data_IF_140617390707
#
_entry.id   IF_140617390707
#
_cell.length_a   1.000
_cell.length_b   1.000
_cell.length_c   1.000
_cell.angle_alpha   90.00
_cell.angle_beta   90.00
_cell.angle_gamma   90.00
#
_symmetry.space_group_name_H-M   'P 1'
#
loop_
_entity.id
_entity.type
_entity.pdbx_description
1 polymer ?
#
# COMPACT_ATOMS: atom_id res chain seq x y z
N UNK A 1 35.53 18.60 0.61
CA UNK A 1 34.61 17.46 -0.47
C UNK A 1 34.91 16.14 -0.96
N UNK A 2 35.11 15.12 -0.10
CA UNK A 2 35.78 13.83 -0.73
C UNK A 2 34.97 13.00 -1.62
N UNK A 3 35.14 13.29 -3.22
CA UNK A 3 34.24 12.91 -4.20
C UNK A 3 34.34 11.31 -4.11
N UNK A 4 34.94 10.48 -3.52
CA UNK A 4 35.23 8.85 -3.42
C UNK A 4 34.28 8.55 -2.44
N UNK A 5 34.18 9.44 -1.50
CA UNK A 5 33.05 8.90 -0.50
C UNK A 5 31.50 9.57 -1.11
N UNK A 6 31.53 10.78 -1.92
CA UNK A 6 30.32 10.58 -2.82
C UNK A 6 30.09 9.63 -3.51
N UNK A 7 30.36 9.10 -4.14
CA UNK A 7 30.33 8.15 -5.27
C UNK A 7 30.19 6.52 -4.35
N UNK A 8 30.40 6.64 -2.98
CA UNK A 8 30.15 5.26 -2.31
C UNK A 8 28.62 5.71 -1.91
N UNK A 9 28.35 6.85 -1.32
CA UNK A 9 27.38 7.12 -0.59
C UNK A 9 26.30 6.88 -1.74
N UNK A 10 26.65 7.66 -2.57
CA UNK A 10 25.36 7.40 -4.34
C UNK A 10 24.98 6.08 -4.34
N UNK A 11 26.23 4.92 -4.43
CA UNK A 11 25.39 3.86 -4.81
C UNK A 11 24.64 3.59 -3.45
N UNK A 12 25.32 3.77 -2.10
CA UNK A 12 24.21 3.34 -0.95
C UNK A 12 23.03 3.53 -1.06
N UNK A 13 22.60 4.89 -1.12
CA UNK A 13 21.72 5.62 -0.87
C UNK A 13 20.52 5.62 -2.40
N UNK A 14 21.54 5.30 -2.81
CA UNK A 14 20.24 5.13 -4.82
C UNK A 14 20.26 3.82 -5.03
N UNK A 15 21.19 3.07 -5.23
CA UNK A 15 21.38 1.46 -5.61
C UNK A 15 21.33 0.75 -4.71
N UNK A 16 21.27 0.94 -3.21
CA UNK A 16 21.39 -0.30 -2.32
C UNK A 16 22.12 -1.34 -1.90
N UNK A 17 23.70 -0.62 -2.65
CA UNK A 17 24.87 -1.73 -2.58
C UNK A 17 25.93 -1.17 -2.79
N UNK A 18 27.30 -1.33 -2.77
CA UNK A 18 28.23 -0.82 -2.46
C UNK A 18 28.60 -0.94 -3.89
N UNK A 19 29.72 0.20 -4.82
CA UNK A 19 29.90 0.43 -5.95
C UNK A 19 31.59 -0.62 -5.96
N UNK A 20 31.81 -1.42 -7.30
CA UNK A 20 32.90 -2.16 -7.15
C UNK A 20 33.89 -1.25 -7.84
N UNK A 21 35.14 -1.84 -7.22
CA UNK A 21 36.35 -0.50 -7.47
C UNK A 21 36.40 -0.17 -8.89
N UNK A 22 35.93 -1.20 -9.91
CA UNK A 22 35.77 -0.38 -11.33
C UNK A 22 34.84 0.53 -11.31
N UNK A 23 33.80 0.72 -10.87
CA UNK A 23 32.46 1.84 -10.63
C UNK A 23 33.36 2.90 -10.20
N UNK A 24 34.16 2.38 -8.70
CA UNK A 24 34.51 3.92 -8.31
C UNK A 24 35.84 4.91 -8.37
N UNK A 25 36.13 3.82 -9.20
CA UNK A 25 37.25 4.95 -10.19
C UNK A 25 36.72 5.05 -11.68
N UNK A 26 35.91 4.72 -11.97
CA UNK A 26 35.39 5.29 -13.77
C UNK A 26 34.05 6.55 -12.94
N UNK A 27 33.64 6.69 -11.77
CA UNK A 27 32.81 7.25 -11.42
C UNK A 27 33.60 8.64 -10.76
N UNK A 28 34.27 8.43 -9.67
CA UNK A 28 35.26 9.70 -9.63
C UNK A 28 35.88 10.45 -10.51
N UNK A 29 36.43 9.19 -11.39
CA UNK A 29 36.90 9.70 -12.79
C UNK A 29 36.06 10.95 -13.92
N UNK A 30 34.58 10.90 -13.72
CA UNK A 30 33.50 11.38 -14.75
C UNK A 30 33.08 12.15 -13.74
N UNK A 31 33.35 12.58 -12.58
CA UNK A 31 32.24 13.21 -11.24
C UNK A 31 32.23 14.82 -11.94
N UNK A 32 31.23 15.00 -12.09
CA UNK A 32 31.17 16.73 -12.04
C UNK A 32 29.97 17.05 -11.65
N UNK A 33 29.58 17.07 -10.22
CA UNK A 33 28.75 17.05 -8.96
C UNK A 33 27.72 16.19 -8.78
N UNK A 34 27.26 16.33 -7.32
CA UNK A 34 26.39 15.14 -6.98
C UNK A 34 25.21 15.22 -8.03
N UNK A 35 24.20 16.01 -8.56
CA UNK A 35 23.39 15.99 -9.26
C UNK A 35 23.51 14.75 -10.30
N UNK A 36 24.61 15.32 -10.85
CA UNK A 36 24.86 14.34 -12.40
C UNK A 36 25.55 13.10 -12.14
N UNK A 37 26.06 12.88 -11.08
CA UNK A 37 26.14 11.52 -10.54
C UNK A 37 24.64 10.59 -10.36
N UNK A 38 23.75 11.69 -9.67
CA UNK A 38 22.39 10.99 -9.27
C UNK A 38 21.63 10.37 -10.57
N UNK A 39 21.81 11.25 -11.30
CA UNK A 39 21.29 11.13 -12.81
C UNK A 39 21.75 9.88 -13.46
N UNK A 40 22.77 10.04 -13.57
CA UNK A 40 23.39 8.88 -14.03
C UNK A 40 22.92 7.60 -13.32
N UNK A 41 23.06 7.49 -11.77
CA UNK A 41 22.34 6.17 -11.11
C UNK A 41 20.75 5.57 -11.50
N UNK A 42 20.14 6.83 -11.36
CA UNK A 42 18.92 6.96 -11.73
C UNK A 42 18.36 6.37 -13.52
N UNK A 43 19.15 7.02 -14.40
CA UNK A 43 19.08 5.70 -15.61
C UNK A 43 19.84 4.81 -15.98
N UNK A 44 20.31 3.51 -15.06
CA UNK A 44 21.25 2.52 -15.09
C UNK A 44 19.97 1.85 -15.19
N UNK A 45 20.31 0.02 -15.69
CA UNK A 45 19.25 -0.66 -15.46
C UNK A 45 19.27 -1.35 -14.38
N UNK A 46 19.57 -1.08 -13.43
CA UNK A 46 20.10 -1.31 -12.24
C UNK A 46 18.97 -0.54 -11.16
N UNK A 47 18.83 0.62 -11.33
CA UNK A 47 17.54 1.57 -11.09
C UNK A 47 15.96 0.83 -11.35
N UNK A 48 16.15 0.17 -12.65
CA UNK A 48 14.87 -0.58 -13.31
C UNK A 48 14.26 -1.54 -12.42
N UNK A 49 15.84 -2.08 -11.65
CA UNK A 49 15.05 -3.46 -11.02
C UNK A 49 15.35 -3.36 -9.48
N UNK A 50 15.28 -1.79 -9.26
CA UNK A 50 15.85 -1.57 -7.67
C UNK A 50 14.84 -2.45 -6.83
N UNK A 51 13.36 -2.24 -6.93
CA UNK A 51 12.22 -2.80 -6.09
C UNK A 51 12.26 -4.38 -6.05
N UNK A 52 13.15 -4.69 -7.39
CA UNK A 52 13.27 -6.42 -7.12
C UNK A 52 14.08 -6.86 -5.57
N UNK A 53 15.16 -5.88 -5.38
CA UNK A 53 15.95 -6.17 -4.13
C UNK A 53 15.12 -5.69 -2.67
N UNK A 54 13.93 -5.15 -2.81
CA UNK A 54 13.33 -4.59 -1.44
C UNK A 54 12.95 -5.90 -0.85
N UNK A 55 13.60 -5.59 0.21
CA UNK A 55 13.66 -6.48 1.48
C UNK A 55 14.49 -6.77 1.64
N UNK A 56 15.56 -6.98 0.87
CA UNK A 56 17.45 -7.53 1.26
C UNK A 56 18.27 -6.67 2.00
N UNK A 57 18.44 -7.17 3.31
CA UNK A 57 19.09 -6.38 4.17
C UNK A 57 20.43 -5.91 3.25
N UNK A 58 20.77 -4.72 3.12
CA UNK A 58 21.79 -4.07 2.96
C UNK A 58 22.95 -2.98 4.01
N UNK A 59 24.05 -4.33 4.59
CA UNK A 59 25.00 -3.86 4.93
C UNK A 59 26.71 -3.32 4.64
N UNK A 60 26.38 -1.88 5.23
CA UNK A 60 27.42 -1.28 4.28
C UNK A 60 29.33 -2.38 4.78
N UNK A 61 29.81 -2.42 3.52
CA UNK A 61 30.66 -3.46 3.57
C UNK A 61 32.52 -2.76 4.38
N UNK A 62 32.15 -1.44 4.06
CA UNK A 62 33.29 -0.16 4.38
C UNK A 62 33.11 0.47 5.13
N UNK A 63 33.97 1.10 6.68
CA UNK A 63 33.64 1.80 7.44
C UNK A 63 33.19 3.20 7.06
N UNK A 64 31.88 3.73 7.96
CA UNK A 64 30.87 4.48 7.96
C UNK A 64 30.89 5.95 8.40
N UNK A 65 31.55 6.41 7.75
CA UNK A 65 31.41 7.81 8.17
C UNK A 65 29.91 8.64 8.04
N UNK A 66 29.00 8.72 8.99
CA UNK A 66 27.69 8.96 8.60
C UNK A 66 27.74 10.35 8.98
N UNK A 67 28.80 11.44 9.38
CA UNK A 67 28.62 12.81 9.08
C UNK A 67 28.72 12.88 7.47
N UNK A 68 29.32 12.22 6.95
CA UNK A 68 29.39 12.44 5.49
C UNK A 68 28.58 11.88 4.61
N UNK A 69 28.03 11.22 5.54
CA UNK A 69 26.94 10.29 4.90
C UNK A 69 25.67 11.22 4.65
N UNK A 70 25.07 11.67 5.94
CA UNK A 70 24.05 12.27 6.22
C UNK A 70 24.05 13.89 4.81
N UNK A 71 25.55 14.60 5.08
CA UNK A 71 25.94 15.18 4.02
C UNK A 71 25.77 15.14 2.60
N UNK A 72 26.28 13.87 1.94
CA UNK A 72 25.55 13.23 0.47
C UNK A 72 24.52 13.38 0.81
N UNK A 73 23.43 12.42 1.29
CA UNK A 73 22.39 12.19 1.55
C UNK A 73 21.44 13.33 0.92
N UNK A 74 21.79 14.36 1.72
CA UNK A 74 21.05 16.02 1.33
C UNK A 74 21.96 16.14 0.18
N UNK A 75 22.83 16.65 -0.14
CA UNK A 75 23.10 16.95 -1.62
C UNK A 75 22.53 15.82 -2.76
N UNK A 76 22.45 14.56 -2.75
CA UNK A 76 22.25 13.76 -3.17
C UNK A 76 20.33 13.80 -3.57
N UNK A 77 19.42 13.66 -2.65
CA UNK A 77 18.37 13.55 -1.92
C UNK A 77 17.20 14.50 -2.21
N UNK A 78 18.08 15.50 -1.40
CA UNK A 78 17.14 17.07 -0.72
C UNK A 78 17.60 18.43 -1.83
N UNK A 79 19.02 18.13 -2.61
CA UNK A 79 19.58 19.09 -3.35
C UNK A 79 20.29 20.14 -2.74
N UNK A 80 20.46 20.19 -1.49
CA UNK A 80 21.02 21.27 -0.55
C UNK A 80 21.95 20.72 0.37
N UNK A 81 22.40 21.62 1.44
CA UNK A 81 23.28 21.18 2.43
C UNK A 81 22.06 20.85 3.60
N UNK A 82 22.14 19.90 4.63
CA UNK A 82 21.84 20.11 5.97
C UNK A 82 21.81 21.71 6.97
N UNK A 83 21.19 22.05 7.44
CA UNK A 83 21.83 22.71 8.59
C UNK A 83 22.13 21.83 9.87
N UNK A 84 22.92 22.44 10.54
CA UNK A 84 23.89 22.10 11.94
C UNK A 84 22.51 21.05 12.33
N UNK A 85 21.08 21.68 12.71
CA UNK A 85 20.00 20.54 13.48
C UNK A 85 19.91 19.92 12.79
N UNK A 86 19.55 19.55 11.55
CA UNK A 86 19.32 18.57 10.98
C UNK A 86 20.44 17.63 10.86
N UNK A 87 21.70 17.92 10.73
CA UNK A 87 22.56 17.05 10.90
C UNK A 87 22.94 16.27 12.35
N UNK A 88 22.89 17.12 13.21
CA UNK A 88 22.77 16.96 14.43
C UNK A 88 21.50 15.58 14.97
N UNK A 89 20.56 15.82 14.29
CA UNK A 89 19.21 15.12 14.32
C UNK A 89 19.47 13.87 13.59
N UNK A 90 19.90 13.80 12.29
CA UNK A 90 20.37 12.25 11.94
C UNK A 90 21.40 11.75 12.69
N UNK A 91 22.55 12.34 12.31
CA UNK A 91 23.69 11.40 13.58
C UNK A 91 23.05 10.66 14.99
N UNK A 92 21.94 11.49 15.65
CA UNK A 92 21.63 10.93 16.71
C UNK A 92 20.24 9.85 16.22
N UNK A 93 19.76 9.92 15.76
CA UNK A 93 18.23 9.02 15.54
C UNK A 93 18.65 8.43 14.20
N UNK A 94 19.14 8.03 12.87
CA UNK A 94 19.43 7.89 12.02
C UNK A 94 20.35 6.35 12.33
N UNK A 95 20.50 5.27 12.60
CA UNK A 95 21.65 4.12 12.38
C UNK A 95 21.81 3.38 11.39
N UNK A 96 21.19 3.26 10.26
CA UNK A 96 21.28 2.89 9.27
C UNK A 96 21.27 3.29 8.23
N UNK A 97 21.73 2.96 6.82
CA UNK A 97 21.90 3.70 5.91
C UNK A 97 19.95 3.71 5.03
N UNK A 98 19.57 2.64 6.02
CA UNK A 98 17.83 2.80 5.13
C UNK A 98 17.41 3.65 5.89
N UNK A 99 17.54 3.21 7.99
CA UNK A 99 16.69 4.85 8.05
C UNK A 99 16.59 5.88 7.63
N UNK A 100 18.11 6.46 7.83
CA UNK A 100 18.16 7.62 7.03
C UNK A 100 17.65 7.95 5.75
N UNK A 101 17.74 7.27 4.35
CA UNK A 101 17.09 6.93 2.92
C UNK A 101 15.81 7.28 3.55
N UNK A 102 14.78 6.28 4.10
CA UNK A 102 13.56 6.41 4.58
C UNK A 102 13.04 7.82 4.89
N UNK A 103 13.84 8.50 5.50
CA UNK A 103 13.83 9.18 6.44
C UNK A 103 13.80 11.24 5.52
N UNK A 104 14.69 11.01 4.79
CA UNK A 104 14.70 11.93 3.77
C UNK A 104 13.84 11.57 2.39
N UNK A 105 13.29 10.63 1.93
CA UNK A 105 12.88 9.92 0.69
C UNK A 105 11.08 10.34 1.01
N UNK A 106 10.89 10.03 2.35
CA UNK A 106 9.23 10.24 2.97
C UNK A 106 8.76 11.87 3.19
N UNK A 107 10.04 13.17 3.13
CA UNK A 107 9.49 14.14 3.31
C UNK A 107 9.04 15.18 2.09
N UNK A 108 8.27 15.81 2.25
CA UNK A 108 7.70 16.64 1.34
C UNK A 108 8.38 17.19 0.26
N UNK A 109 9.93 17.97 1.39
CA UNK A 109 11.13 18.52 0.25
C UNK A 109 11.42 17.44 -0.99
N UNK A 110 11.35 16.33 -0.09
CA UNK A 110 12.11 15.02 -1.45
C UNK A 110 10.91 15.38 -2.60
N UNK A 111 9.98 15.52 -2.55
CA UNK A 111 8.31 15.21 -3.34
C UNK A 111 8.35 16.18 -4.08
N UNK A 112 8.55 17.49 -4.06
CA UNK A 112 8.96 18.57 -4.34
C UNK A 112 9.73 18.73 -5.55
N UNK A 113 10.98 18.17 -4.96
CA UNK A 113 12.22 18.41 -5.73
C UNK A 113 12.85 17.18 -6.69
N UNK A 114 11.69 16.10 -6.42
CA UNK A 114 11.93 14.66 -7.29
C UNK A 114 10.44 14.24 -7.56
N UNK A 115 9.69 14.98 -8.63
CA UNK A 115 8.61 14.35 -8.90
C UNK A 115 8.71 13.39 -10.13
N UNK A 116 7.74 11.82 -9.29
CA UNK A 116 7.68 11.08 -10.50
C UNK A 116 9.03 10.12 -9.93
N UNK A 117 9.92 10.22 -8.76
CA UNK A 117 10.85 9.57 -8.00
C UNK A 117 10.49 8.66 -7.09
N UNK A 118 8.60 7.66 -7.22
CA UNK A 118 8.40 6.92 -6.47
C UNK A 118 8.90 5.57 -6.01
N UNK A 119 9.84 4.98 -7.10
CA UNK A 119 10.74 3.85 -7.06
C UNK A 119 11.52 3.73 -5.84
N UNK A 120 12.11 5.27 -5.25
CA UNK A 120 12.83 5.34 -4.17
C UNK A 120 12.10 5.38 -2.97
N UNK A 121 11.58 6.10 -3.13
CA UNK A 121 10.43 6.07 -2.03
C UNK A 121 9.88 4.59 -1.40
N UNK A 122 8.91 4.13 -2.71
CA UNK A 122 8.39 2.57 -2.40
C UNK A 122 9.67 1.35 -1.72
N UNK A 123 10.74 1.95 -2.65
CA UNK A 123 12.00 0.51 -1.92
C UNK A 123 11.97 1.17 -0.65
N UNK A 124 12.24 2.26 -0.33
CA UNK A 124 12.67 2.67 0.98
C UNK A 124 11.39 2.08 1.94
N UNK A 125 10.06 2.95 2.14
CA UNK A 125 9.37 1.84 2.68
C UNK A 125 8.89 0.36 2.97
N UNK A 126 9.25 0.08 1.66
CA UNK A 126 9.17 -1.68 1.67
C UNK A 126 10.58 -2.30 2.73
N UNK A 127 11.67 -2.06 2.73
CA UNK A 127 12.92 -1.77 2.91
C UNK A 127 12.86 -1.71 4.14
N UNK A 128 12.17 -0.35 4.95
CA UNK A 128 11.90 -0.06 6.11
C UNK A 128 11.62 -1.34 6.97
N UNK A 129 10.74 -2.66 6.55
CA UNK A 129 10.09 -3.95 7.31
C UNK A 129 11.49 -5.00 7.08
N UNK A 130 12.41 -4.97 6.55
CA UNK A 130 13.49 -5.61 6.28
C UNK A 130 14.00 -6.50 7.39
N UNK A 131 14.91 -7.52 7.76
CA UNK A 131 14.25 -8.61 6.94
C UNK A 131 13.08 -9.04 7.21
N UNK A 132 12.66 -9.55 5.84
CA UNK A 132 10.93 -9.89 5.93
C UNK A 132 11.10 -11.85 6.56
N UNK A 133 10.23 -12.25 7.24
CA UNK A 133 10.09 -13.45 8.23
C UNK A 133 9.97 -14.48 6.96
N UNK A 134 10.61 -14.94 6.55
CA UNK A 134 10.49 -16.36 5.81
C UNK A 134 10.17 -17.77 6.53
N UNK A 135 8.83 -17.86 6.09
CA UNK A 135 7.90 -19.10 6.72
C UNK A 135 8.05 -19.93 6.09
N UNK A 136 7.89 -21.54 6.59
CA UNK A 136 7.56 -22.89 5.42
C UNK A 136 6.83 -22.75 4.53
N UNK A 137 6.90 -23.65 3.28
CA UNK A 137 5.25 -23.50 2.85
C UNK A 137 4.57 -24.24 2.77
N UNK A 138 3.00 -23.71 2.18
CA UNK A 138 1.82 -24.78 3.34
C UNK A 138 1.26 -25.52 1.40
N UNK A 139 0.92 -26.30 1.60
CA UNK A 139 0.67 -27.03 0.45
C UNK A 139 -0.35 -26.39 -0.07
N UNK A 140 -1.38 -25.93 0.35
CA UNK A 140 -2.44 -25.51 -0.15
C UNK A 140 -2.59 -23.71 0.28
N UNK A 141 -1.66 -23.26 0.34
CA UNK A 141 -1.68 -22.19 0.36
C UNK A 141 -0.39 -21.34 0.01
N UNK A 142 -0.29 -19.82 0.29
CA UNK A 142 1.22 -19.17 -0.14
C UNK A 142 1.16 -18.16 0.99
N UNK A 143 2.48 -17.62 1.35
CA UNK A 143 2.68 -16.96 2.11
C UNK A 143 3.23 -15.54 2.16
N UNK A 144 2.72 -14.14 2.16
CA UNK A 144 3.02 -12.95 1.95
C UNK A 144 4.40 -12.87 2.21
N UNK A 145 4.92 -11.70 2.02
CA UNK A 145 6.07 -10.77 2.56
C UNK A 145 5.97 -11.03 4.35
N UNK A 146 4.98 -10.59 4.76
CA UNK A 146 4.77 -10.98 5.86
C UNK A 146 4.59 -12.54 6.79
N UNK A 147 4.67 -13.30 6.03
CA UNK A 147 4.41 -14.54 6.43
C UNK A 147 3.14 -15.35 6.84
N UNK A 148 2.16 -14.31 6.21
CA UNK A 148 0.63 -14.46 6.46
C UNK A 148 0.14 -15.63 5.31
N UNK A 149 -1.00 -16.65 5.76
CA UNK A 149 -0.80 -17.95 5.08
C UNK A 149 -2.10 -16.95 4.86
N UNK A 150 -2.59 -17.46 3.27
CA UNK A 150 -3.67 -17.55 2.56
C UNK A 150 -3.82 -18.71 1.76
N UNK A 151 -4.85 -18.97 1.84
CA UNK A 151 -5.33 -20.49 1.67
C UNK A 151 -5.82 -20.05 0.04
N UNK A 152 -5.02 -21.25 -1.25
CA UNK A 152 -5.52 -21.16 -2.56
C UNK A 152 -7.21 -20.98 -2.42
N UNK A 153 -7.84 -22.03 -1.98
CA UNK A 153 -9.59 -21.76 -1.94
C UNK A 153 -10.60 -20.73 -1.83
N UNK A 154 -9.14 -19.27 -0.98
CA UNK A 154 -10.18 -18.05 -0.94
C UNK A 154 -10.15 -17.78 -2.80
N UNK A 155 -8.96 -17.86 -3.46
CA UNK A 155 -8.93 -17.02 -4.55
C UNK A 155 -9.59 -18.04 -5.62
N UNK A 156 -9.51 -16.75 -6.88
CA UNK A 156 -9.84 -17.22 -8.07
C UNK A 156 -9.11 -18.32 -8.77
N UNK A 157 -9.94 -19.20 -9.17
CA UNK A 157 -8.97 -20.63 -9.42
C UNK A 157 -7.31 -20.31 -10.51
N UNK A 158 -7.29 -19.21 -11.08
CA UNK A 158 -6.86 -18.70 -11.81
C UNK A 158 -5.14 -18.66 -10.94
N UNK A 159 -5.19 -18.14 -9.69
CA UNK A 159 -4.33 -18.00 -8.62
C UNK A 159 -4.30 -19.37 -7.68
N UNK A 160 -4.95 -20.37 -8.37
CA UNK A 160 -4.13 -21.85 -7.23
C UNK A 160 -3.07 -22.37 -7.41
N UNK A 161 -2.50 -21.56 -8.53
CA UNK A 161 -0.81 -22.17 -8.85
C UNK A 161 -0.04 -21.15 -7.72
N UNK A 162 -0.54 -20.33 -6.72
CA UNK A 162 0.21 -20.33 -5.80
C UNK A 162 0.55 -21.43 -4.77
N UNK A 163 -0.29 -22.11 -4.90
CA UNK A 163 -0.02 -23.03 -3.74
C UNK A 163 1.44 -23.84 -4.02
N UNK A 164 1.68 -23.52 -1.99
CA UNK A 164 3.21 -23.35 -1.54
C UNK A 164 3.92 -22.35 -2.04
N UNK A 165 3.63 -21.40 -2.62
CA UNK A 165 4.53 -20.42 -2.66
C UNK A 165 4.71 -19.21 -1.70
N UNK A 166 5.69 -18.58 -1.22
CA UNK A 166 6.50 -17.91 -0.47
C UNK A 166 6.84 -16.41 -1.05
N UNK A 167 6.20 -15.47 -0.95
CA UNK A 167 6.93 -14.35 -1.49
C UNK A 167 7.91 -14.07 -0.81
N UNK A 168 9.01 -13.60 -1.59
CA UNK A 168 10.35 -12.94 -1.07
C UNK A 168 10.11 -11.53 -1.15
N UNK A 169 9.84 -10.82 -1.91
CA UNK A 169 9.29 -9.36 -2.17
C UNK A 169 8.31 -8.95 -2.56
N UNK A 170 7.92 -7.43 -2.27
CA UNK A 170 6.46 -7.13 -2.76
C UNK A 170 6.47 -7.70 -4.23
N UNK A 171 5.08 -7.92 -4.68
CA UNK A 171 4.56 -7.64 -6.21
C UNK A 171 4.96 -6.74 -6.98
N UNK A 172 4.96 -7.16 -8.26
CA UNK A 172 5.37 -5.86 -8.95
C UNK A 172 3.86 -5.51 -9.61
N UNK A 173 3.35 -4.22 -9.72
CA UNK A 173 2.35 -3.75 -10.36
C UNK A 173 2.26 -4.38 -12.13
N UNK A 174 1.15 -4.89 -12.24
CA UNK A 174 0.82 -5.48 -13.63
C UNK A 174 1.59 -6.52 -14.37
N UNK A 175 2.68 -7.45 -13.22
CA UNK A 175 3.41 -8.28 -13.65
C UNK A 175 2.66 -9.69 -12.96
N UNK A 176 1.63 -9.65 -12.56
CA UNK A 176 1.18 -10.84 -12.47
C UNK A 176 1.02 -11.05 -10.74
N UNK A 177 1.13 -9.95 -9.93
CA UNK A 177 1.29 -10.63 -8.47
C UNK A 177 -0.51 -10.31 -8.56
N UNK A 178 -0.66 -10.71 -7.01
CA UNK A 178 -2.74 -10.78 -6.60
C UNK A 178 -2.51 -9.26 -5.91
N UNK A 179 -1.72 -8.97 -5.75
CA UNK A 179 -1.85 -7.20 -5.10
C UNK A 179 -0.66 -6.59 -5.55
N UNK A 180 -1.17 -4.96 -5.98
CA UNK A 180 -0.34 -4.29 -6.73
C UNK A 180 0.59 -4.13 -5.07
N UNK A 181 1.56 -3.39 -6.37
CA UNK A 181 3.04 -2.67 -5.38
C UNK A 181 2.33 -1.42 -4.97
N UNK A 182 1.68 -0.65 -5.26
CA UNK A 182 0.87 0.75 -4.80
C UNK A 182 -0.27 0.15 -3.63
N UNK A 183 -0.55 -0.59 -3.43
CA UNK A 183 -1.44 -1.43 -2.02
C UNK A 183 -0.94 -1.74 -0.98
N UNK A 184 0.39 -2.15 -1.40
CA UNK A 184 1.47 -3.05 -0.62
C UNK A 184 2.38 -1.59 0.10
N UNK A 185 2.69 -0.71 -0.71
CA UNK A 185 3.38 0.75 0.05
C UNK A 185 2.49 1.59 0.67
N UNK A 186 1.16 1.72 0.60
CA UNK A 186 0.25 2.45 1.42
C UNK A 186 0.05 2.01 2.38
N UNK A 187 -0.07 0.79 2.41
CA UNK A 187 -0.55 -0.14 3.57
C UNK A 187 0.90 0.10 4.68
N UNK A 188 1.86 -0.83 3.98
CA UNK A 188 3.11 -0.46 4.53
C UNK A 188 3.54 1.11 5.30
N UNK A 189 3.55 2.56 4.52
CA UNK A 189 3.15 3.38 4.99
C UNK A 189 2.39 3.86 5.81
N UNK A 190 1.14 3.43 6.12
CA UNK A 190 0.37 3.57 6.95
C UNK A 190 0.99 3.11 8.25
N UNK A 191 1.46 1.67 8.45
CA UNK A 191 2.12 1.41 9.73
C UNK A 191 2.94 1.86 9.70
N UNK A 192 4.29 2.48 9.00
CA UNK A 192 5.37 3.16 9.67
C UNK A 192 5.00 4.44 10.13
N UNK A 193 3.47 5.05 9.98
CA UNK A 193 3.29 6.33 10.66
C UNK A 193 2.23 6.05 11.95
N UNK A 194 1.92 4.99 11.72
CA UNK A 194 1.07 4.83 13.40
C UNK A 194 1.79 4.77 15.00
N UNK A 195 1.23 5.40 15.52
CA UNK A 195 1.48 5.96 16.67
C UNK A 195 1.03 5.28 17.90
N UNK A 196 1.69 4.02 18.79
CA UNK A 196 1.16 3.46 19.48
C UNK A 196 -0.11 2.43 19.14
N UNK A 197 -0.77 2.80 18.67
CA UNK A 197 -2.12 1.85 17.71
C UNK A 197 -2.27 2.01 16.61
N UNK A 198 -2.58 0.94 16.01
CA UNK A 198 -2.49 1.10 14.60
C UNK A 198 -4.08 0.23 14.39
N UNK A 199 -5.18 1.46 13.81
CA UNK A 199 -6.16 1.08 12.67
C UNK A 199 -6.43 1.11 11.87
N UNK A 200 -6.95 -0.28 10.96
CA UNK A 200 -7.62 -0.77 9.87
C UNK A 200 -8.49 -0.72 9.43
N UNK A 201 -9.39 -0.24 8.59
CA UNK A 201 -10.45 -1.01 7.67
C UNK A 201 -10.39 -1.51 6.48
N UNK A 202 -11.11 -2.39 6.25
CA UNK A 202 -11.33 -3.29 4.40
C UNK A 202 -12.65 -2.82 4.00
N UNK A 203 -13.33 -2.26 3.27
CA UNK A 203 -14.12 -2.16 2.44
C UNK A 203 -14.65 -3.08 1.76
N UNK A 204 -14.89 -3.98 1.45
CA UNK A 204 -14.89 -5.34 0.33
C UNK A 204 -14.16 -6.13 0.62
N UNK A 205 -13.77 -6.42 1.93
CA UNK A 205 -12.53 -6.85 2.52
C UNK A 205 -12.37 -8.77 1.73
N UNK A 206 -13.79 -8.95 1.02
CA UNK A 206 -13.06 -11.02 0.63
C UNK A 206 -12.68 -11.72 1.70
N UNK A 207 -11.56 -11.83 1.28
CA UNK A 207 -11.11 -12.85 2.74
C UNK A 207 -10.05 -12.07 3.95
N UNK A 208 -9.80 -10.84 3.79
CA UNK A 208 -9.25 -9.97 4.31
C UNK A 208 -7.99 -10.09 4.50
N UNK A 209 -7.22 -9.67 3.02
CA UNK A 209 -5.87 -9.92 3.05
C UNK A 209 -5.10 -8.56 3.59
N UNK A 210 -5.39 -7.39 3.33
CA UNK A 210 -5.22 -6.41 3.86
C UNK A 210 -5.13 -6.13 5.52
N UNK A 211 -6.43 -6.51 6.00
CA UNK A 211 -6.60 -6.40 7.56
C UNK A 211 -5.34 -7.32 7.93
N UNK A 212 -4.88 -8.81 7.52
CA UNK A 212 -4.04 -9.57 8.04
C UNK A 212 -2.59 -9.02 7.76
N UNK A 213 -2.54 -8.37 6.49
CA UNK A 213 -0.76 -8.24 5.96
C UNK A 213 -0.31 -7.08 6.96
N UNK A 214 -1.24 -5.80 6.91
CA UNK A 214 -1.43 -4.95 7.79
C UNK A 214 -1.05 -5.05 9.45
N UNK A 215 -1.55 -6.04 9.98
CA UNK A 215 -1.50 -6.28 11.13
C UNK A 215 -0.14 -6.81 11.58
N UNK A 216 0.24 -7.80 10.23
CA UNK A 216 1.77 -8.63 10.79
C UNK A 216 2.57 -7.69 10.62
N UNK A 217 2.30 -6.53 9.45
CA UNK A 217 3.27 -5.14 9.25
C UNK A 217 3.74 -4.98 10.53
N UNK A 218 2.39 -4.37 11.33
CA UNK A 218 2.35 -3.56 12.42
C UNK A 218 3.45 -3.97 13.62
N UNK A 219 2.88 -5.72 14.03
CA UNK A 219 3.66 -6.20 14.55
C UNK A 219 4.85 -6.77 14.82
N UNK A 220 5.68 -6.66 13.47
CA UNK A 220 6.93 -6.84 12.85
C UNK A 220 7.97 -4.89 13.75
N UNK A 221 6.90 -4.36 13.73
CA UNK A 221 7.53 -2.61 13.87
C UNK A 221 6.88 -2.31 15.86
N UNK A 222 6.36 -3.74 16.35
CA UNK A 222 6.34 -3.62 18.21
C UNK A 222 5.04 -3.27 17.62
N UNK A 223 4.51 -2.96 17.31
CA UNK A 223 2.89 -2.19 17.77
C UNK A 223 1.66 -3.08 18.00
N UNK A 224 1.57 -3.84 19.28
CA UNK A 224 0.72 -4.83 19.76
C UNK A 224 -0.79 -4.46 20.33
N UNK A 225 -0.89 -2.96 19.98
CA UNK A 225 -2.80 -2.09 20.15
C UNK A 225 -3.17 -2.61 18.72
N UNK A 226 -3.45 -3.31 18.34
CA UNK A 226 -4.28 -3.20 16.66
C UNK A 226 -6.07 -3.49 17.17
N UNK A 227 -6.46 -2.66 16.10
CA UNK A 227 -7.73 -2.73 15.73
C UNK A 227 -8.49 -2.81 14.58
N UNK A 228 -8.84 -4.05 13.95
CA UNK A 228 -9.39 -4.05 12.73
C UNK A 228 -10.84 -4.40 12.54
N UNK A 229 -11.30 -3.55 11.30
CA UNK A 229 -12.51 -3.61 11.00
C UNK A 229 -12.91 -4.29 9.47
N UNK A 230 -13.50 -4.84 9.21
CA UNK A 230 -13.75 -5.54 7.92
C UNK A 230 -14.85 -5.62 7.51
N UNK A 231 -15.17 -5.43 6.50
CA UNK A 231 -17.22 -4.95 5.97
C UNK A 231 -16.96 -6.14 4.65
N UNK A 232 -17.75 -7.10 4.55
CA UNK A 232 -17.89 -8.26 3.48
C UNK A 232 -19.44 -8.20 2.88
N UNK A 233 -20.11 -8.02 1.72
CA UNK A 233 -21.10 -8.55 1.58
C UNK A 233 -21.50 -9.88 1.17
N UNK A 234 -20.80 -10.74 0.65
CA UNK A 234 -20.59 -12.12 0.04
C UNK A 234 -20.48 -12.91 1.23
N UNK A 235 -21.59 -14.14 1.78
CA UNK A 235 -21.95 -14.99 2.82
C UNK A 235 -20.84 -15.73 2.88
N UNK A 236 -19.93 -16.22 1.67
CA UNK A 236 -18.59 -17.47 1.56
C UNK A 236 -17.63 -16.35 1.84
N UNK A 237 -17.20 -15.37 1.07
CA UNK A 237 -16.29 -14.35 1.61
C UNK A 237 -16.08 -13.74 3.11
N UNK A 238 -17.02 -13.53 3.65
CA UNK A 238 -17.27 -13.31 4.73
C UNK A 238 -16.84 -14.18 5.66
N UNK A 239 -17.01 -15.60 4.83
CA UNK A 239 -16.75 -17.29 5.64
C UNK A 239 -14.75 -17.07 5.84
N UNK A 240 -14.67 -16.72 4.07
CA UNK A 240 -13.14 -17.08 4.19
C UNK A 240 -12.50 -15.92 4.82
N UNK A 241 -13.13 -15.22 5.29
CA UNK A 241 -12.17 -13.49 6.42
C UNK A 241 -12.14 -14.02 7.61
N UNK A 242 -13.49 -14.73 8.43
CA UNK A 242 -13.18 -15.08 9.94
C UNK A 242 -12.43 -16.48 9.38
N UNK A 243 -12.43 -17.38 8.42
CA UNK A 243 -11.09 -18.42 8.31
C UNK A 243 -9.84 -17.98 8.17
N UNK A 244 -9.35 -17.42 7.44
CA UNK A 244 -8.10 -16.03 7.45
C UNK A 244 -7.73 -15.70 8.68
N UNK A 245 -8.79 -15.34 9.55
CA UNK A 245 -8.05 -14.40 10.67
C UNK A 245 -7.65 -15.92 11.61
N UNK A 246 -8.40 -16.68 11.51
CA UNK A 246 -8.17 -18.14 12.23
C UNK A 246 -6.69 -18.66 12.08
N UNK A 247 -6.48 -18.63 10.75
CA UNK A 247 -5.34 -19.34 10.14
C UNK A 247 -4.25 -18.59 10.28
N UNK A 248 -4.33 -17.52 11.01
CA UNK A 248 -2.98 -16.20 10.95
C UNK A 248 -3.08 -16.15 12.83
N UNK A 249 -4.00 -16.81 13.04
CA UNK A 249 -3.28 -16.86 14.70
C UNK A 249 -4.44 -15.68 15.17
N UNK A 250 -4.93 -15.03 14.74
CA UNK A 250 -5.88 -13.57 14.84
C UNK A 250 -7.48 -14.31 15.41
N UNK A 251 -7.82 -13.41 16.70
CA UNK A 251 -9.37 -13.80 16.85
C UNK A 251 -10.38 -13.23 16.59
N UNK A 252 -11.15 -13.37 15.85
CA UNK A 252 -11.70 -12.76 14.71
C UNK A 252 -12.82 -12.16 15.49
N UNK A 253 -13.41 -12.46 16.83
CA UNK A 253 -14.26 -11.81 18.28
C UNK A 253 -13.68 -10.87 18.69
N UNK A 254 -12.15 -10.32 18.59
CA UNK A 254 -11.01 -9.36 19.29
C UNK A 254 -11.61 -7.85 17.82
N UNK A 255 -12.51 -8.21 16.71
CA UNK A 255 -12.62 -7.23 15.91
C UNK A 255 -13.48 -7.22 15.24
N UNK A 256 -14.02 -5.90 14.56
CA UNK A 256 -15.03 -5.77 14.01
C UNK A 256 -15.26 -6.03 12.41
N UNK A 257 -15.70 -7.18 12.44
CA UNK A 257 -15.77 -7.86 11.17
C UNK A 257 -17.34 -7.93 10.77
N UNK A 258 -18.00 -7.85 9.61
CA UNK A 258 -19.11 -7.07 9.45
C UNK A 258 -19.73 -8.16 8.13
N UNK A 259 -20.93 -8.97 8.32
CA UNK A 259 -21.31 -9.16 7.04
C UNK A 259 -22.27 -8.12 6.92
N UNK A 260 -22.02 -7.72 5.65
CA UNK A 260 -22.50 -6.47 5.10
C UNK A 260 -21.90 -5.76 3.98
N UNK A 261 -22.95 -4.87 3.59
CA UNK A 261 -22.24 -3.68 2.40
C UNK A 261 -21.70 -2.10 2.78
N UNK A 262 -20.77 -1.69 2.57
CA UNK A 262 -20.60 -0.17 2.25
C UNK A 262 -21.83 0.61 2.01
N UNK A 263 -22.63 1.56 2.58
CA UNK A 263 -23.13 2.53 1.34
C UNK A 263 -23.07 3.78 1.99
N UNK A 264 -24.02 4.55 1.09
CA UNK A 264 -23.50 6.27 1.66
C UNK A 264 -24.74 6.52 3.05
N UNK A 265 -25.40 5.36 3.28
CA UNK A 265 -26.79 5.27 4.47
C UNK A 265 -26.69 4.13 5.08
N UNK A 266 -26.81 4.38 6.39
CA UNK A 266 -27.00 2.72 6.64
C UNK A 266 -28.60 2.52 6.19
N UNK A 267 -28.66 1.29 6.08
CA UNK A 267 -30.19 1.09 5.60
C UNK A 267 -30.01 -0.91 5.60
N UNK A 268 -30.54 -1.16 4.49
CA UNK A 268 -30.82 -2.25 3.85
C UNK A 268 -30.50 -2.15 2.25
N UNK A 269 -29.41 -3.10 1.43
CA UNK A 269 -29.24 -3.63 0.59
C UNK A 269 -29.36 -4.98 -0.05
N UNK A 270 -29.40 -5.18 -1.66
CA UNK A 270 -29.30 -6.27 -1.98
C UNK A 270 -28.08 -6.51 -2.08
N UNK A 271 -27.54 -7.88 -2.39
CA UNK A 271 -26.50 -8.77 -2.94
C UNK A 271 -26.82 -10.00 -3.61
N UNK A 272 -25.90 -10.20 -4.81
CA UNK A 272 -26.09 -10.98 -5.44
C UNK A 272 -25.81 -12.15 -4.62
N UNK A 273 -26.19 -13.38 -4.75
CA UNK A 273 -26.16 -14.53 -4.00
C UNK A 273 -24.68 -15.38 -5.14
N UNK A 274 -23.74 -15.19 -4.83
CA UNK A 274 -22.48 -16.23 -5.00
C UNK A 274 -22.70 -17.57 -5.66
N UNK A 275 -22.74 -17.84 -6.77
CA UNK A 275 -22.92 -19.47 -7.42
C UNK A 275 -21.57 -20.09 -7.52
N UNK A 276 -20.05 -19.29 -7.40
CA UNK A 276 -18.74 -20.01 -7.09
C UNK A 276 -18.27 -19.46 -6.41
N UNK A 277 -18.06 -19.11 -5.53
CA UNK A 277 -17.52 -17.96 -3.73
C UNK A 277 -15.96 -18.08 -4.37
N UNK A 278 -15.02 -18.85 -5.26
CA UNK A 278 -14.06 -18.39 -5.62
C UNK A 278 -14.01 -17.52 -6.59
N UNK A 279 -14.47 -17.38 -7.75
CA UNK A 279 -14.77 -16.75 -9.29
C UNK A 279 -15.79 -15.36 -9.15
N UNK A 280 -16.22 -15.07 -8.09
CA UNK A 280 -17.44 -14.35 -7.83
C UNK A 280 -16.64 -12.88 -7.12
N UNK A 281 -15.54 -12.25 -7.21
CA UNK A 281 -14.64 -11.10 -6.57
C UNK A 281 -15.39 -9.99 -7.21
N UNK A 282 -15.81 -9.69 -8.35
CA UNK A 282 -16.76 -8.78 -8.98
C UNK A 282 -18.07 -8.13 -8.65
N UNK A 283 -18.55 -9.00 -7.57
CA UNK A 283 -20.28 -9.11 -7.23
C UNK A 283 -20.16 -7.90 -6.28
N UNK A 284 -21.53 -6.93 -6.65
CA UNK A 284 -21.74 -5.59 -6.59
C UNK A 284 -22.66 -5.45 -5.91
N UNK A 285 -22.90 -4.53 -4.81
CA UNK A 285 -24.08 -4.31 -4.13
C UNK A 285 -25.35 -3.41 -4.80
N UNK A 286 -26.38 -3.84 -4.88
CA UNK A 286 -27.75 -3.14 -5.85
C UNK A 286 -28.19 -2.42 -4.56
N UNK A 287 -28.57 -1.16 -4.72
CA UNK A 287 -29.22 0.27 -4.20
C UNK A 287 -30.46 0.34 -4.86
N UNK A 288 -30.50 0.19 -5.99
CA UNK A 288 -31.57 1.04 -6.89
C UNK A 288 -33.00 -0.14 -6.81
N UNK A 289 -34.16 0.58 -6.31
CA UNK A 289 -35.31 -0.52 -6.49
C UNK A 289 -35.67 -1.11 -7.75
N UNK A 290 -35.74 -0.40 -9.07
CA UNK A 290 -36.15 -1.15 -9.71
C UNK A 290 -35.01 -2.10 -10.28
N UNK A 291 -33.73 -2.29 -10.00
CA UNK A 291 -32.90 -3.12 -10.49
C UNK A 291 -33.15 -4.43 -9.36
N UNK A 292 -32.89 -4.17 -8.24
CA UNK A 292 -33.19 -4.97 -6.90
C UNK A 292 -34.47 -5.51 -7.64
N UNK A 293 -35.71 -5.36 -7.66
CA UNK A 293 -37.06 -5.59 -8.07
C UNK A 293 -37.02 -7.16 -9.13
N UNK A 294 -36.17 -6.60 -10.21
CA UNK A 294 -35.65 -7.64 -11.46
C UNK A 294 -35.07 -8.64 -11.11
N UNK A 295 -33.98 -8.35 -10.01
CA UNK A 295 -32.91 -9.25 -9.86
C UNK A 295 -33.60 -10.30 -8.43
N UNK A 296 -34.17 -9.72 -7.75
CA UNK A 296 -35.31 -10.47 -6.47
C UNK A 296 -36.32 -11.56 -7.03
N UNK A 297 -36.71 -11.21 -8.35
CA UNK A 297 -37.64 -11.98 -9.35
C UNK A 297 -36.94 -12.93 -9.69
N UNK A 298 -35.68 -13.01 -9.80
CA UNK A 298 -34.94 -14.20 -10.86
C UNK A 298 -34.66 -15.04 -9.45
N UNK A 299 -34.73 -14.65 -8.00
CA UNK A 299 -33.68 -15.20 -6.99
C UNK A 299 -32.58 -15.25 -6.32
N UNK A 300 -32.11 -14.37 -7.32
CA UNK A 300 -30.34 -13.84 -7.51
C UNK A 300 -29.75 -12.78 -6.53
N UNK A 301 -30.94 -12.62 -5.73
CA UNK A 301 -30.47 -11.54 -4.68
C UNK A 301 -31.03 -11.77 -3.41
N UNK A 302 -30.06 -11.65 -2.18
CA UNK A 302 -30.33 -11.57 -0.85
C UNK A 302 -30.37 -10.25 0.00
N UNK A 303 -31.21 -10.08 0.38
CA UNK A 303 -31.06 -8.64 1.41
C UNK A 303 -30.12 -8.84 2.66
N UNK A 304 -29.35 -7.82 2.52
CA UNK A 304 -28.23 -7.31 3.53
C UNK A 304 -28.00 -6.51 4.06
N UNK A 305 -27.40 -5.98 5.37
CA UNK A 305 -27.47 -4.99 6.17
C UNK A 305 -26.78 -3.93 5.43
N UNK A 306 -26.49 -2.60 5.05
CA UNK A 306 -25.64 -1.41 4.82
C UNK A 306 -25.44 -0.59 5.67
N UNK A 307 -23.97 -0.48 5.63
CA UNK A 307 -23.37 0.42 7.15
C UNK A 307 -22.70 1.69 6.01
N UNK A 308 -22.61 2.95 6.43
CA UNK A 308 -21.80 4.07 6.31
C UNK A 308 -20.88 4.41 6.76
N UNK A 309 -19.88 5.09 6.43
CA UNK A 309 -18.40 5.32 6.90
C UNK A 309 -18.89 5.94 8.42
N UNK A 310 -20.19 7.04 8.77
CA UNK A 310 -20.59 7.85 9.96
C UNK A 310 -20.35 6.77 10.79
N UNK A 311 -21.16 5.47 10.60
CA UNK A 311 -21.57 4.17 11.09
C UNK A 311 -20.17 3.89 11.69
N UNK A 312 -19.26 3.30 10.94
CA UNK A 312 -18.05 2.30 10.88
C UNK A 312 -16.97 3.00 12.03
N UNK A 313 -16.83 4.24 11.93
CA UNK A 313 -16.03 5.59 12.21
C UNK A 313 -16.40 5.87 13.16
N UNK A 314 -17.77 5.51 13.70
CA UNK A 314 -18.27 6.76 15.00
C UNK A 314 -17.68 6.27 16.17
N UNK A 315 -16.94 5.32 16.39
CA UNK A 315 -16.68 4.72 18.15
C UNK A 315 -14.57 5.29 17.71
N UNK A 316 -13.98 5.13 16.19
CA UNK A 316 -13.16 5.10 15.97
C UNK A 316 -11.92 7.29 16.31
N UNK A 317 -10.75 7.01 17.10
CA UNK A 317 -10.43 7.83 17.54
C UNK A 317 -9.46 8.41 16.19
N UNK A 318 -9.11 7.93 15.28
CA UNK A 318 -8.45 7.52 14.11
C UNK A 318 -8.27 5.99 13.43
N UNK A 319 -8.42 6.20 12.39
CA UNK A 319 -7.74 5.13 11.08
C UNK A 319 -6.37 5.45 10.31
N UNK A 320 -5.69 4.73 10.84
CA UNK A 320 -4.38 4.49 9.95
C UNK A 320 -4.33 4.43 8.38
N UNK A 321 -4.87 3.10 7.98
CA UNK A 321 -5.65 2.66 6.75
C UNK A 321 -7.16 2.61 6.82
N UNK A 322 -7.70 2.97 5.45
CA UNK A 322 -8.89 2.41 4.80
C UNK A 322 -8.73 1.94 3.30
N UNK A 323 -8.20 0.37 3.49
CA UNK A 323 -8.45 -0.25 1.94
C UNK A 323 -9.68 -0.38 1.88
N UNK A 324 -10.22 0.05 0.07
CA UNK A 324 -11.40 -0.14 -0.57
C UNK A 324 -11.76 -0.63 -1.51
N UNK A 325 -12.30 -1.34 -1.82
CA UNK A 325 -12.80 -2.13 -2.43
C UNK A 325 -14.08 -2.46 -2.91
N UNK A 326 -14.91 -1.97 -3.34
CA UNK A 326 -16.80 -1.71 -3.03
C UNK A 326 -17.23 -2.03 -4.79
N UNK A 327 -16.75 -2.97 -5.59
CA UNK A 327 -16.69 -2.91 -6.56
C UNK A 327 -17.89 -1.33 -7.79
N UNK A 328 -17.18 -0.62 -7.71
CA UNK A 328 -17.66 0.93 -8.04
C UNK A 328 -18.79 1.62 -7.34
N UNK A 329 -19.04 1.44 -6.03
CA UNK A 329 -19.41 2.07 -5.01
C UNK A 329 -18.78 3.15 -4.32
N UNK A 330 -17.50 3.45 -4.73
CA UNK A 330 -16.23 3.97 -4.02
C UNK A 330 -16.69 5.38 -3.89
N UNK A 331 -16.84 5.85 -4.92
CA UNK A 331 -17.20 7.66 -5.13
C UNK A 331 -18.43 8.06 -4.17
N UNK A 332 -19.42 7.75 -4.22
CA UNK A 332 -20.55 8.14 -3.07
C UNK A 332 -20.64 7.09 -2.30
N UNK A 333 -19.51 6.27 -1.91
CA UNK A 333 -19.17 6.38 -0.42
C UNK A 333 -18.87 7.21 0.29
N UNK A 334 -17.83 7.51 -0.54
CA UNK A 334 -16.32 8.68 -0.07
C UNK A 334 -16.88 9.77 0.01
N UNK A 335 -17.85 10.40 -0.66
CA UNK A 335 -18.81 11.50 -0.67
C UNK A 335 -19.60 11.74 0.45
N UNK A 336 -20.38 11.01 0.70
CA UNK A 336 -21.11 10.56 1.79
C UNK A 336 -20.34 10.68 3.01
N UNK A 337 -19.24 10.00 3.39
CA UNK A 337 -18.42 9.76 4.43
C UNK A 337 -16.94 11.07 4.29
N UNK A 338 -17.29 12.10 3.37
CA UNK A 338 -15.94 12.70 3.95
C UNK A 338 -15.69 13.73 5.03
N UNK A 339 -16.56 14.11 5.74
CA UNK A 339 -16.38 15.16 7.27
C UNK A 339 -15.64 13.76 7.87
N UNK A 340 -16.42 12.50 7.72
CA UNK A 340 -15.74 11.50 8.60
C UNK A 340 -14.00 11.08 8.68
N UNK A 341 -14.04 11.08 7.19
CA UNK A 341 -13.22 10.36 6.48
C UNK A 341 -11.72 12.42 6.69
N UNK A 342 -11.87 13.32 6.86
CA UNK A 342 -11.42 14.51 6.84
C UNK A 342 -10.88 14.18 7.85
N UNK A 343 -11.82 13.95 9.24
CA UNK A 343 -11.55 14.03 10.49
C UNK A 343 -10.66 13.10 11.06
N UNK A 344 -10.97 11.72 11.23
CA UNK A 344 -10.85 10.64 11.48
C UNK A 344 -9.46 9.50 10.36
N UNK A 345 -9.68 10.03 9.18
CA UNK A 345 -8.78 9.06 8.16
C UNK A 345 -7.46 9.29 8.06
N UNK A 346 -6.22 9.00 7.75
CA UNK A 346 -4.87 9.11 7.36
C UNK A 346 -4.61 8.90 5.96
N UNK A 347 -5.10 7.30 5.73
CA UNK A 347 -4.53 6.75 4.41
C UNK A 347 -5.76 5.92 4.27
N UNK A 348 -6.17 6.33 2.97
CA UNK A 348 -6.98 5.68 2.02
C UNK A 348 -6.34 4.81 0.50
N UNK A 349 -6.07 3.62 0.51
CA UNK A 349 -5.61 3.15 -0.49
C UNK A 349 -7.22 2.21 -1.45
N UNK A 350 -7.46 2.76 -2.42
CA UNK A 350 -8.73 2.61 -3.26
C UNK A 350 -8.48 1.91 -4.47
N UNK A 351 -9.12 0.44 -4.54
CA UNK A 351 -9.07 -0.33 -6.09
C UNK A 351 -10.16 0.62 -6.71
N UNK A 352 -10.26 0.12 -7.99
CA UNK A 352 -11.03 1.64 -8.68
C UNK A 352 -11.41 0.22 -10.22
N UNK A 353 -12.63 0.75 -10.53
CA UNK A 353 -13.15 -0.32 -11.43
C UNK A 353 -13.59 0.91 -12.83
N UNK A 354 -13.42 1.93 -12.55
CA UNK A 354 -13.23 2.30 -14.28
C UNK A 354 -13.06 3.96 -13.81
N UNK A 355 -12.14 4.51 -15.43
CA UNK A 355 -11.23 5.45 -15.67
C UNK A 355 -12.74 6.84 -15.22
N UNK A 356 -13.80 6.83 -15.67
CA UNK A 356 -14.62 7.90 -15.01
C UNK A 356 -15.02 8.08 -13.30
N UNK A 357 -14.61 6.56 -12.38
CA UNK A 357 -14.46 6.67 -11.24
C UNK A 357 -13.38 7.38 -10.82
N UNK A 358 -12.15 6.93 -11.33
CA UNK A 358 -10.89 7.17 -10.72
C UNK A 358 -10.59 9.39 -10.99
N UNK A 359 -11.56 9.50 -12.04
CA UNK A 359 -11.75 11.09 -12.16
C UNK A 359 -12.39 11.40 -11.02
N UNK A 360 -13.22 11.12 -10.99
CA UNK A 360 -14.63 11.68 -9.91
C UNK A 360 -13.90 11.11 -8.57
N UNK A 361 -13.31 10.60 -7.89
CA UNK A 361 -12.37 10.41 -7.04
C UNK A 361 -11.18 11.26 -6.29
N UNK A 362 -10.56 11.55 -8.05
CA UNK A 362 -9.27 12.49 -7.44
C UNK A 362 -10.02 13.90 -7.60
N UNK A 363 -11.23 14.55 -8.43
CA UNK A 363 -11.39 15.62 -7.89
C UNK A 363 -12.10 16.00 -6.72
N UNK A 364 -12.82 14.76 -5.81
CA UNK A 364 -13.28 14.91 -5.05
C UNK A 364 -12.84 14.88 -3.83
N UNK A 365 -11.35 13.80 -3.60
CA UNK A 365 -9.89 14.04 -2.42
C UNK A 365 -9.31 14.81 -2.26
N UNK A 366 -8.73 15.61 -3.89
CA UNK A 366 -7.92 16.64 -4.02
C UNK A 366 -8.58 18.04 -3.74
N UNK A 367 -10.23 18.62 -4.11
CA UNK A 367 -11.19 19.51 -3.73
C UNK A 367 -11.42 19.58 -2.28
N UNK A 368 -10.79 18.47 -1.38
CA UNK A 368 -11.12 18.12 0.25
C UNK A 368 -9.59 18.19 0.98
N UNK A 369 -8.75 18.58 0.04
CA UNK A 369 -6.94 18.79 0.47
C UNK A 369 -6.59 17.19 0.93
N UNK A 370 -6.80 16.49 0.07
CA UNK A 370 -6.00 15.23 0.05
C UNK A 370 -4.84 15.35 -1.04
N UNK A 371 -3.96 14.84 -0.28
CA UNK A 371 -3.04 14.30 -1.51
C UNK A 371 -2.71 12.70 -1.99
N UNK A 372 -2.71 13.09 -3.34
CA UNK A 372 -2.73 11.45 -4.34
C UNK A 372 -1.04 10.83 -3.81
N UNK A 373 -0.73 10.31 -3.51
CA UNK A 373 0.92 9.74 -3.12
C UNK A 373 0.96 8.59 -3.99
N UNK A 374 -0.07 8.13 -4.62
CA UNK A 374 0.06 6.68 -5.84
C UNK A 374 -0.96 6.92 -6.99
N UNK A 375 -0.97 6.58 -8.25
CA UNK A 375 -1.84 6.55 -8.94
C UNK A 375 -1.87 5.35 -10.19
N UNK A 376 -2.50 3.82 -10.43
CA UNK A 376 -1.86 2.88 -11.15
C UNK A 376 -3.36 3.21 -12.17
N UNK A 377 -3.45 3.74 -13.31
CA UNK A 377 -4.76 3.86 -13.80
C UNK A 377 -5.71 2.17 -14.18
N UNK A 378 -6.67 1.83 -14.56
CA UNK A 378 -7.17 0.83 -14.55
C UNK A 378 -7.03 0.44 -16.32
N UNK A 379 -7.18 -0.59 -16.53
CA UNK A 379 -7.45 -0.82 -18.09
C UNK A 379 -8.37 -1.53 -18.52
N UNK A 380 -8.79 -0.72 -19.64
CA UNK A 380 -9.91 -1.35 -20.40
C UNK A 380 -9.75 -1.66 -21.72
N UNK A 381 -10.42 -2.71 -22.09
CA UNK A 381 -9.81 -3.80 -23.23
C UNK A 381 -11.32 -3.71 -24.27
N UNK A 382 -11.49 -3.68 -25.63
CA UNK A 382 -12.03 -3.39 -26.23
C UNK A 382 -12.82 -5.14 -26.69
N UNK A 383 -13.84 -5.58 -26.26
CA UNK A 383 -14.33 -6.86 -26.40
C UNK A 383 -14.76 -6.81 -28.04
N UNK A 384 -14.69 -8.09 -28.60
CA UNK A 384 -15.21 -8.58 -30.44
C UNK A 384 -16.75 -7.79 -30.92
N UNK A 385 -17.56 -7.38 -29.79
CA UNK A 385 -19.17 -6.69 -29.64
C UNK A 385 -18.81 -4.93 -29.92
N UNK A 386 -17.57 -4.34 -29.76
CA UNK A 386 -17.38 -3.19 -29.57
C UNK A 386 -17.24 -2.57 -28.39
N UNK A 387 -17.92 -3.49 -27.50
CA UNK A 387 -17.90 -3.08 -26.18
C UNK A 387 -16.52 -3.00 -25.38
N UNK A 388 -16.62 -2.35 -23.86
CA UNK A 388 -15.21 -2.36 -23.07
C UNK A 388 -15.59 -3.01 -21.99
N UNK A 389 -14.27 -3.61 -21.42
CA UNK A 389 -14.49 -4.87 -20.50
C UNK A 389 -13.12 -4.11 -19.55
N UNK A 390 -13.36 -4.01 -18.41
CA UNK A 390 -12.22 -4.01 -16.94
C UNK A 390 -11.28 -5.15 -17.33
N UNK A 391 -10.17 -5.18 -17.78
CA UNK A 391 -9.31 -5.97 -17.58
C UNK A 391 -8.27 -6.04 -16.66
N UNK A 392 -8.10 -4.61 -16.17
CA UNK A 392 -7.12 -4.67 -14.95
C UNK A 392 -7.72 -3.62 -14.13
N UNK A 393 -8.16 -3.70 -12.60
CA UNK A 393 -8.48 -2.30 -11.82
C UNK A 393 -7.44 -1.53 -11.52
N UNK A 394 -7.63 -0.73 -11.35
CA UNK A 394 -6.85 0.43 -10.72
C UNK A 394 -6.87 0.51 -9.62
N UNK A 395 -5.84 1.69 -9.10
CA UNK A 395 -5.41 1.86 -7.85
C UNK A 395 -5.40 3.45 -7.48
N UNK A 396 -5.43 3.63 -6.47
CA UNK A 396 -5.09 4.94 -6.05
C UNK A 396 -4.67 5.46 -4.43
N UNK A 397 -3.74 5.92 -3.95
CA UNK A 397 -3.20 5.84 -2.60
C UNK A 397 -3.45 7.35 -2.40
N UNK A 398 -3.97 7.59 -1.29
CA UNK A 398 -4.42 9.42 -0.84
C UNK A 398 -3.74 9.50 0.52
N UNK A 399 -3.61 10.73 1.05
CA UNK A 399 -2.96 11.00 2.22
C UNK A 399 -3.39 11.88 2.73
N UNK A 400 -4.12 11.86 4.05
CA UNK A 400 -4.43 13.24 4.86
C UNK A 400 -3.63 13.62 5.72
N UNK A 401 -3.39 15.37 5.18
CA UNK A 401 -2.44 15.62 5.56
C UNK A 401 -3.06 16.62 6.97
N UNK A 402 -3.96 17.13 7.00
CA UNK A 402 -4.37 17.54 8.13
C UNK A 402 -4.38 16.81 9.21
N UNK A 403 -4.40 15.68 9.49
CA UNK A 403 -4.43 14.78 10.73
C UNK A 403 -2.85 14.89 11.16
N UNK A 404 -1.48 15.30 10.55
CA UNK A 404 -0.32 14.93 10.88
C UNK A 404 0.22 16.23 11.68
N UNK A 405 -0.74 17.36 12.03
CA UNK A 405 0.06 18.34 12.78
C UNK A 405 1.54 19.53 11.85
N UNK A 406 1.63 19.14 11.00
CA UNK A 406 2.71 19.45 10.59
C UNK A 406 2.84 20.62 9.42
N UNK A 407 2.13 21.39 8.84
CA UNK A 407 1.89 22.36 8.20
C UNK A 407 2.51 23.25 9.12
N UNK A 408 3.85 23.38 9.39
CA UNK A 408 4.23 24.80 9.92
C UNK A 408 5.19 25.21 9.38
#
# INVERSE_FOLDING_TARGET
MDIRQGVIWAYRLILNREPTDRELVDRVADFTDAQGLRRRLRTSREWSSLLDRAGEPFEPGLPVDWREGVLWAFRLLLRREPSEAELQHHLRDDDTVNALRLRLLTTREFEVHSPGSTAMTDFAIINAFAPFPRGESVADAFRDIFGSITRVRYLDRGWHSLAGYVYAGVPRDREGGLHGTSEWVGTLRSVLEAKGKFTAMELGAGWGPWLIASQNAARSKGIEAIDLTGVEGATEHHGFMLDNFRNNGVDPAAHSLHHAVVGAEDGIASFPKLHVAEDDYGANAVFADGERDAAAMRGELEEIRCISLNTLMADKDRVDLIHIDIQGHEEPVLRAGMDILNAKARRLVIGTHSRAIEGHLFDLLHDNGWVCESEVPCVLRPTMDGNRVLFVDGEQVWRNDRLDGTIG
#
